data_IF_470180051159
#
_entry.id   IF_470180051159
#
_cell.length_a   1.000
_cell.length_b   1.000
_cell.length_c   1.000
_cell.angle_alpha   90.00
_cell.angle_beta   90.00
_cell.angle_gamma   90.00
#
_symmetry.space_group_name_H-M   'P 1'
#
loop_
_entity.id
_entity.type
_entity.pdbx_description
1 polymer ?
#
# COMPACT_ATOMS: atom_id res chain seq x y z
N UNK A 1 -13.28 -19.73 -5.16
CA UNK A 1 -12.29 -19.63 -5.08
C UNK A 1 -11.41 -19.25 -3.86
N UNK A 2 -10.33 -20.06 -3.04
CA UNK A 2 -9.78 -18.76 -2.43
C UNK A 2 -8.88 -17.85 -2.32
N UNK A 3 -8.93 -16.31 -2.23
CA UNK A 3 -8.32 -15.32 -2.53
C UNK A 3 -6.49 -15.74 -2.06
N UNK A 4 -5.69 -14.95 -3.19
CA UNK A 4 -4.23 -15.27 -3.01
C UNK A 4 -3.82 -13.72 -2.78
N UNK A 5 -2.84 -14.32 -1.54
CA UNK A 5 -2.12 -13.57 -0.27
C UNK A 5 -0.94 -12.79 -0.95
N UNK A 6 -0.84 -13.49 -2.47
CA UNK A 6 0.45 -12.78 -3.03
C UNK A 6 -0.15 -12.12 -3.62
N UNK A 7 1.04 -10.55 -3.95
CA UNK A 7 0.47 -9.52 -4.55
C UNK A 7 0.38 -9.57 -6.04
N UNK A 8 1.11 -10.08 -6.92
CA UNK A 8 0.34 -10.95 -7.94
C UNK A 8 -1.10 -11.15 -8.58
N UNK A 9 -0.48 -12.39 -7.66
CA UNK A 9 -2.00 -13.32 -7.80
C UNK A 9 -3.23 -12.53 -7.49
N UNK A 10 -2.87 -11.70 -6.59
CA UNK A 10 -3.70 -10.80 -5.84
C UNK A 10 -4.75 -9.57 -7.18
N UNK A 11 -3.49 -8.92 -7.50
CA UNK A 11 -3.97 -8.65 -9.12
C UNK A 11 -4.51 -9.18 -9.82
N UNK A 12 -3.82 -10.26 -10.50
CA UNK A 12 -4.82 -11.12 -11.41
C UNK A 12 -6.38 -11.30 -10.75
N UNK A 13 -6.12 -11.79 -9.82
CA UNK A 13 -7.40 -12.21 -8.80
C UNK A 13 -8.49 -11.28 -9.20
N UNK A 14 -8.29 -9.54 -9.08
CA UNK A 14 -9.25 -8.81 -9.17
C UNK A 14 -9.14 -8.05 -10.45
N UNK A 15 -8.34 -8.40 -11.87
CA UNK A 15 -8.20 -8.49 -13.29
C UNK A 15 -7.84 -6.62 -13.03
N UNK A 16 -6.57 -6.82 -12.52
CA UNK A 16 -5.59 -5.19 -12.30
C UNK A 16 -5.06 -5.09 -13.74
N UNK A 17 -5.23 -3.71 -14.35
CA UNK A 17 -4.95 -3.33 -15.12
C UNK A 17 -3.44 -3.52 -14.92
N UNK A 18 -2.47 -3.40 -15.99
CA UNK A 18 -0.80 -3.80 -15.83
C UNK A 18 -0.59 -2.17 -15.25
N UNK A 19 -1.15 -1.20 -15.69
CA UNK A 19 -1.24 0.45 -14.90
C UNK A 19 -1.23 0.54 -13.67
N UNK A 20 -2.33 0.41 -13.27
CA UNK A 20 -3.11 0.01 -11.77
C UNK A 20 -2.07 -0.83 -11.20
N UNK A 21 -1.45 -2.15 -11.87
CA UNK A 21 -0.32 -3.06 -10.97
C UNK A 21 0.28 -2.47 -10.54
N UNK A 22 1.15 -1.48 -11.53
CA UNK A 22 2.41 -0.42 -11.74
C UNK A 22 2.36 0.70 -10.62
N UNK A 23 1.21 1.34 -10.68
CA UNK A 23 0.64 2.35 -9.55
C UNK A 23 0.80 2.05 -8.12
N UNK A 24 0.39 0.49 -7.63
CA UNK A 24 0.21 0.57 -6.32
C UNK A 24 1.86 -0.20 -5.74
N UNK A 25 2.51 -1.12 -7.06
CA UNK A 25 3.74 -1.49 -6.88
C UNK A 25 4.21 0.03 -6.54
N UNK A 26 4.67 0.52 -7.41
CA UNK A 26 5.47 1.71 -7.42
C UNK A 26 5.19 3.18 -5.82
N UNK A 27 3.76 2.80 -5.79
CA UNK A 27 3.33 3.96 -4.42
C UNK A 27 3.90 2.99 -3.34
N UNK A 28 3.89 1.93 -3.05
CA UNK A 28 4.90 1.25 -1.89
C UNK A 28 6.24 1.60 -1.93
N UNK A 29 6.62 0.88 -3.08
CA UNK A 29 8.00 1.06 -3.01
C UNK A 29 8.37 2.25 -3.00
N UNK A 30 7.84 3.38 -3.53
CA UNK A 30 8.94 4.95 -3.22
C UNK A 30 8.48 5.51 -1.55
N UNK A 31 7.43 5.15 -1.55
CA UNK A 31 6.85 5.43 -0.16
C UNK A 31 7.83 5.00 1.19
N UNK A 32 7.94 3.23 0.87
CA UNK A 32 8.54 2.66 1.75
C UNK A 32 10.09 3.15 1.62
N UNK A 33 10.65 3.81 0.49
CA UNK A 33 11.85 4.74 0.14
C UNK A 33 12.28 5.96 1.38
N UNK A 34 10.91 6.71 0.62
CA UNK A 34 10.92 8.05 1.33
C UNK A 34 10.97 8.15 2.64
N UNK A 35 10.19 6.94 3.40
CA UNK A 35 10.10 7.47 4.58
C UNK A 35 10.95 6.92 6.08
N UNK A 36 12.02 5.46 5.27
CA UNK A 36 13.34 5.35 5.46
C UNK A 36 14.20 6.51 5.54
N UNK A 37 13.83 7.11 5.29
CA UNK A 37 15.31 8.51 5.66
C UNK A 37 16.12 8.17 4.89
N UNK A 38 16.36 7.32 4.60
CA UNK A 38 17.67 7.13 2.97
C UNK A 38 18.03 8.18 2.32
N UNK A 39 16.51 8.66 1.64
CA UNK A 39 17.09 9.19 0.57
C UNK A 39 15.89 10.65 0.74
N UNK A 40 16.57 11.82 1.24
CA UNK A 40 15.81 13.29 1.82
C UNK A 40 15.17 13.86 0.73
N UNK A 41 15.98 13.43 -0.83
CA UNK A 41 15.41 14.14 -2.26
C UNK A 41 14.30 13.13 -2.22
N UNK A 42 13.65 12.11 -2.85
CA UNK A 42 12.92 11.35 -2.76
C UNK A 42 11.87 11.43 -2.03
N UNK A 43 11.70 12.23 -0.70
CA UNK A 43 10.53 12.59 0.05
C UNK A 43 10.43 14.04 -0.04
N UNK A 44 10.99 14.60 0.03
CA UNK A 44 11.20 16.37 -1.10
C UNK A 44 9.69 16.11 -2.16
N UNK A 45 10.43 15.98 -3.40
CA UNK A 45 9.88 15.31 -4.53
C UNK A 45 9.34 14.41 -4.60
N UNK A 46 8.38 13.74 -3.82
CA UNK A 46 7.82 12.37 -3.22
C UNK A 46 6.37 12.51 -4.44
N UNK A 47 5.26 13.47 -3.92
CA UNK A 47 4.46 14.02 -4.66
C UNK A 47 4.60 14.78 -6.38
N UNK A 48 5.67 15.24 -6.70
CA UNK A 48 6.07 15.38 -7.56
C UNK A 48 6.40 14.17 -8.91
N UNK A 49 6.94 13.10 -8.11
CA UNK A 49 8.10 12.13 -8.89
C UNK A 49 6.30 11.19 -9.11
N UNK A 50 5.74 10.85 -8.22
CA UNK A 50 4.29 10.61 -8.82
C UNK A 50 3.32 10.94 -9.65
N UNK A 51 3.00 12.32 -9.06
CA UNK A 51 2.37 13.22 -10.50
C UNK A 51 3.00 13.04 -11.63
N UNK A 52 4.16 13.08 -11.88
CA UNK A 52 5.14 12.62 -13.05
C UNK A 52 4.99 11.49 -13.76
N UNK A 53 5.10 10.26 -12.76
CA UNK A 53 4.66 8.73 -13.20
C UNK A 53 3.39 8.26 -13.62
N UNK A 54 2.55 8.39 -12.61
CA UNK A 54 0.96 8.33 -12.71
C UNK A 54 0.14 9.90 -12.66
N UNK A 55 0.12 10.66 -14.08
CA UNK A 55 -0.83 12.08 -14.18
C UNK A 55 -2.00 12.01 -14.44
N UNK A 56 -2.49 10.59 -14.43
CA UNK A 56 -3.87 10.35 -14.15
C UNK A 56 -4.64 10.20 -13.38
N UNK A 57 -3.89 10.00 -12.06
CA UNK A 57 -4.22 9.45 -11.03
C UNK A 57 -4.62 11.10 -9.81
N UNK A 58 -5.22 10.93 -9.12
CA UNK A 58 -5.56 11.86 -8.04
C UNK A 58 -4.47 11.93 -6.82
N UNK A 59 -3.40 12.23 -6.68
CA UNK A 59 -1.96 11.85 -5.89
C UNK A 59 -1.71 13.02 -5.26
N UNK A 60 -1.89 13.40 -4.14
CA UNK A 60 -1.42 14.37 -2.94
C UNK A 60 -1.32 14.47 -1.34
N UNK A 61 -1.18 13.04 -1.40
CA UNK A 61 -0.35 13.03 0.00
C UNK A 61 0.99 12.78 0.04
N UNK A 62 1.47 13.77 0.99
CA UNK A 62 3.05 13.53 1.31
C UNK A 62 3.39 11.98 2.45
N UNK A 63 4.61 11.61 2.44
CA UNK A 63 4.96 10.85 3.31
C UNK A 63 4.74 10.86 5.10
N UNK A 64 4.65 12.10 5.46
CA UNK A 64 4.19 12.50 6.58
C UNK A 64 2.70 12.13 6.95
N UNK A 65 1.96 12.41 5.74
CA UNK A 65 0.62 12.36 6.20
C UNK A 65 -0.03 11.05 5.75
N UNK A 66 0.35 9.76 5.48
CA UNK A 66 -0.22 9.11 4.85
C UNK A 66 -0.21 7.91 6.30
N UNK A 67 -1.79 7.49 6.17
CA UNK A 67 -2.32 6.98 7.49
C UNK A 67 -3.33 5.89 6.27
N UNK A 68 -3.90 5.03 7.24
CA UNK A 68 -4.65 3.90 6.49
C UNK A 68 -5.92 4.25 6.05
N UNK A 69 -6.75 5.12 6.25
CA UNK A 69 -7.81 5.64 5.50
C UNK A 69 -7.28 6.63 4.12
N UNK A 70 -6.27 7.55 4.17
CA UNK A 70 -5.63 8.41 2.66
C UNK A 70 -5.15 6.55 1.93
N UNK A 71 -4.49 5.73 2.45
CA UNK A 71 -4.16 5.16 1.52
C UNK A 71 -5.05 4.47 0.95
N UNK A 72 -6.37 4.16 1.71
CA UNK A 72 -7.84 3.46 1.62
C UNK A 72 -8.04 4.03 0.37
N UNK A 73 -8.35 5.62 0.19
CA UNK A 73 -8.85 6.87 -0.14
C UNK A 73 -8.69 6.68 -1.72
N UNK A 74 -7.03 6.43 -1.61
CA UNK A 74 -6.33 6.84 -2.86
C UNK A 74 -6.68 5.01 -3.85
N UNK A 75 -6.24 4.10 -2.88
CA UNK A 75 -6.26 2.60 -3.77
C UNK A 75 -7.51 2.71 -4.42
N UNK A 76 -8.85 2.93 -3.44
CA UNK A 76 -10.28 3.03 -3.88
C UNK A 76 -10.89 4.07 -5.31
N UNK A 77 -9.87 5.24 -5.06
CA UNK A 77 -9.95 6.19 -6.25
C UNK A 77 -9.21 5.88 -7.53
N UNK A 78 -8.15 5.15 -7.34
CA UNK A 78 -7.13 3.97 -8.41
C UNK A 78 -7.88 3.26 -9.03
N UNK A 79 -8.21 2.07 -8.10
CA UNK A 79 -8.72 0.54 -8.85
C UNK A 79 -10.03 0.60 -9.09
N UNK A 80 -10.53 1.31 -8.55
CA UNK A 80 -12.02 1.69 -8.80
C UNK A 80 -12.98 0.16 -8.98
N UNK A 81 -12.43 -0.62 -7.98
CA UNK A 81 -13.13 -1.89 -8.04
C UNK A 81 -13.37 -2.55 -6.42
N UNK A 82 -14.25 -3.78 -5.64
CA UNK A 82 -14.67 -3.95 -4.73
C UNK A 82 -12.89 -4.80 -4.47
N UNK A 83 -12.22 -4.17 -3.11
CA UNK A 83 -11.32 -5.24 -2.59
C UNK A 83 -11.25 -4.41 -1.13
N UNK A 84 -10.43 -4.89 0.00
CA UNK A 84 -10.12 -4.41 0.72
C UNK A 84 -9.11 -4.69 1.20
N UNK A 85 -8.95 -3.12 1.66
CA UNK A 85 -7.21 -2.34 1.41
C UNK A 85 -6.24 -3.65 2.73
N UNK A 86 -7.19 -3.57 3.65
CA UNK A 86 -6.27 -4.66 4.85
C UNK A 86 -5.85 -5.84 3.78
N UNK A 87 -6.14 -6.26 3.64
CA UNK A 87 -6.11 -7.64 2.41
C UNK A 87 -5.05 -7.31 1.97
N UNK A 88 -4.67 -6.18 1.36
CA UNK A 88 -3.75 -5.91 0.29
C UNK A 88 -2.78 -5.15 0.84
N UNK A 89 -2.63 -4.56 1.99
CA UNK A 89 -1.56 -4.22 2.81
C UNK A 89 -0.75 -5.54 3.46
N UNK A 90 -1.71 -6.70 3.92
CA UNK A 90 -1.49 -7.94 4.43
C UNK A 90 -0.75 -8.73 3.66
N UNK A 91 -0.61 -8.85 1.85
CA UNK A 91 -0.02 -9.60 0.87
C UNK A 91 1.10 -8.86 0.98
N UNK A 92 1.43 -7.28 0.80
CA UNK A 92 2.66 -6.86 1.19
C UNK A 92 3.67 -7.61 2.02
N UNK A 93 2.99 -7.58 3.40
CA UNK A 93 3.90 -8.07 4.56
C UNK A 93 4.42 -9.06 4.69
N UNK A 94 3.86 -10.36 4.16
CA UNK A 94 3.63 -12.09 3.96
C UNK A 94 4.61 -12.38 3.09
N UNK A 95 4.97 -11.35 2.32
CA UNK A 95 5.82 -11.34 0.91
C UNK A 95 7.18 -10.58 1.13
N UNK A 96 7.06 -10.00 2.51
CA UNK A 96 8.23 -9.21 2.67
C UNK A 96 8.72 -8.03 1.88
N UNK A 97 7.68 -7.14 1.31
CA UNK A 97 7.75 -6.27 0.27
C UNK A 97 7.10 -4.99 1.07
N UNK A 98 7.72 -4.51 1.49
CA UNK A 98 7.50 -2.78 1.85
C UNK A 98 7.07 -3.50 3.24
N UNK A 99 7.32 -4.24 3.99
CA UNK A 99 6.67 -5.25 4.73
C UNK A 99 6.63 -4.06 6.27
N UNK A 100 7.59 -3.41 6.74
CA UNK A 100 7.44 -2.03 7.53
C UNK A 100 5.99 -1.37 7.29
N UNK A 101 6.21 -0.75 6.52
CA UNK A 101 5.34 -0.04 6.03
C UNK A 101 3.96 -0.31 5.91
N UNK A 102 4.03 -1.52 5.13
CA UNK A 102 2.60 -1.96 5.31
C UNK A 102 1.70 -2.31 6.71
N UNK A 103 3.14 -2.48 7.72
CA UNK A 103 2.73 -2.36 8.89
C UNK A 103 2.37 -1.62 9.59
N UNK A 104 3.11 -0.53 9.55
CA UNK A 104 2.98 0.87 9.55
C UNK A 104 1.23 1.53 9.43
N UNK A 105 1.01 1.26 7.75
CA UNK A 105 0.01 2.08 7.63
C UNK A 105 -1.46 0.65 8.02
N UNK A 106 -1.20 -0.60 8.21
CA UNK A 106 -2.26 -1.33 8.91
C UNK A 106 -2.46 -0.73 10.39
N UNK A 107 -1.54 -0.35 11.11
CA UNK A 107 -1.45 0.21 12.46
C UNK A 107 -2.24 1.06 12.69
N UNK A 108 -2.55 2.22 11.76
CA UNK A 108 -3.26 3.32 11.35
C UNK A 108 -4.62 3.15 11.44
N UNK A 109 -5.22 1.99 11.30
CA UNK A 109 -6.46 1.88 10.89
C UNK A 109 -7.17 0.98 11.92
N UNK A 110 -8.54 2.16 11.59
CA UNK A 110 -9.22 1.90 12.78
C UNK A 110 -10.81 1.04 12.27
N UNK A 111 -10.46 0.27 11.36
CA UNK A 111 -11.47 -0.41 10.76
C UNK A 111 -11.14 -2.26 11.52
N UNK A 112 -12.35 -2.81 11.40
CA UNK A 112 -12.30 -4.21 11.84
C UNK A 112 -11.02 -4.88 10.89
N UNK A 113 -11.44 -5.08 9.53
CA UNK A 113 -10.24 -5.78 8.72
C UNK A 113 -8.68 -5.34 9.01
N UNK A 114 -8.35 -3.90 9.00
CA UNK A 114 -7.17 -2.99 9.45
C UNK A 114 -6.68 -3.80 11.17
N UNK A 115 -7.33 -3.81 12.04
CA UNK A 115 -7.44 -4.43 13.19
C UNK A 115 -6.89 -6.06 13.35
N UNK A 116 -7.86 -6.62 12.47
CA UNK A 116 -7.46 -8.44 11.85
C UNK A 116 -6.01 -8.54 11.38
N UNK A 117 -5.82 -8.07 10.73
CA UNK A 117 -4.38 -7.88 9.80
C UNK A 117 -3.23 -7.77 10.95
N UNK A 118 -3.61 -6.22 11.76
CA UNK A 118 -2.42 -5.42 12.00
C UNK A 118 -2.07 -6.75 13.55
N UNK A 119 -3.31 -7.56 13.70
CA UNK A 119 -3.08 -8.71 15.32
C UNK A 119 -2.34 -9.67 14.54
N UNK A 120 -2.91 -10.42 13.29
CA UNK A 120 -2.18 -11.19 12.28
C UNK A 120 -0.45 -11.24 12.23
N UNK A 121 0.21 -9.90 11.92
CA UNK A 121 1.21 -9.72 12.07
C UNK A 121 2.06 -9.64 13.14
N UNK A 122 1.03 -9.19 14.23
CA UNK A 122 1.98 -8.96 15.57
C UNK A 122 2.37 -10.26 15.91
N UNK A 123 0.82 -11.27 15.53
CA UNK A 123 1.54 -12.82 16.03
C UNK A 123 2.21 -13.70 15.34
N UNK A 124 2.66 -13.11 14.07
CA UNK A 124 4.09 -13.53 13.06
C UNK A 124 5.17 -13.16 14.07
N UNK A 125 5.46 -11.97 14.54
CA UNK A 125 6.48 -12.08 15.24
C UNK A 125 6.95 -12.53 16.56
N UNK A 126 6.35 -13.10 16.85
CA UNK A 126 6.50 -13.48 17.75
C UNK A 126 6.87 -15.78 18.33
N UNK A 127 6.74 -15.92 16.94
CA UNK A 127 7.38 -17.41 16.67
C UNK A 127 8.46 -16.95 16.15
#
# INVERSE_FOLDING_TARGET
MVKPLIFMRWCEYYELSDRETDFVSFFMMNFSAARSGNQPKLREQFVEIQKKTFPEYPFDITPEELDYSKFEGLMKQVLKIHFDTAELLYSFYLQKLCAPLAEYILSTGESEPARIYYKLIQKDKVR
#
